data_IF_895770088945
#
_entry.id   IF_895770088945
#
_cell.length_a   1.000
_cell.length_b   1.000
_cell.length_c   1.000
_cell.angle_alpha   90.00
_cell.angle_beta   90.00
_cell.angle_gamma   90.00
#
_symmetry.space_group_name_H-M   'P 1'
#
loop_
_entity.id
_entity.type
_entity.pdbx_description
1 polymer ?
#
# COMPACT_ATOMS: atom_id res chain seq x y z
N UNK A 1 8.71 -14.45 21.15
CA UNK A 1 7.65 -13.81 21.82
C UNK A 1 6.21 -15.07 21.71
N UNK A 2 5.87 -15.06 23.04
CA UNK A 2 4.64 -16.04 22.35
C UNK A 2 3.40 -15.80 22.81
N UNK A 3 2.14 -16.02 22.44
CA UNK A 3 0.26 -15.45 22.84
C UNK A 3 -0.29 -16.56 22.17
N UNK A 4 -1.81 -15.84 21.94
CA UNK A 4 -2.47 -16.52 21.57
C UNK A 4 -3.30 -15.97 20.50
N UNK A 5 -4.07 -16.31 19.61
CA UNK A 5 -4.59 -15.73 18.15
C UNK A 5 -5.98 -14.90 18.97
N UNK A 6 -6.47 -14.08 18.71
CA UNK A 6 -8.01 -13.63 19.80
C UNK A 6 -8.80 -13.47 18.45
N UNK A 7 -7.98 -13.64 17.16
CA UNK A 7 -9.32 -13.28 15.90
C UNK A 7 -8.62 -13.50 14.62
N UNK A 8 -8.85 -14.47 13.74
CA UNK A 8 -8.73 -14.39 12.41
C UNK A 8 -8.86 -13.67 11.17
N UNK A 9 -9.92 -12.91 11.45
CA UNK A 9 -10.50 -11.91 10.74
C UNK A 9 -10.92 -11.15 11.02
N UNK A 10 -10.20 -10.25 11.44
CA UNK A 10 -10.10 -8.97 12.15
C UNK A 10 -10.22 -7.61 11.07
N UNK A 11 -10.71 -7.16 10.58
CA UNK A 11 -10.77 -6.28 9.45
C UNK A 11 -10.59 -4.47 10.03
N UNK A 12 -9.14 -4.27 9.13
CA UNK A 12 -8.41 -3.12 9.77
C UNK A 12 -8.93 -1.84 8.63
N UNK A 13 -9.72 -0.65 8.62
CA UNK A 13 -9.13 0.12 7.48
C UNK A 13 -7.34 1.24 8.30
N UNK A 14 -6.39 0.68 7.02
CA UNK A 14 -5.38 1.39 7.15
C UNK A 14 -4.92 2.49 6.10
N UNK A 15 -4.88 3.91 5.96
CA UNK A 15 -4.79 4.64 5.00
C UNK A 15 -5.98 4.31 3.97
N UNK A 16 -7.10 4.26 4.21
CA UNK A 16 -8.43 3.72 3.35
C UNK A 16 -8.30 2.19 2.59
N UNK A 17 -7.07 1.46 3.19
CA UNK A 17 -7.39 0.09 2.51
C UNK A 17 -8.18 -0.86 3.84
N UNK A 18 -8.73 -1.22 3.90
CA UNK A 18 -9.34 -2.43 4.71
C UNK A 18 -8.37 -3.58 4.31
N UNK A 19 -8.29 -4.02 5.57
CA UNK A 19 -7.16 -5.73 5.63
C UNK A 19 -7.84 -6.52 6.59
N UNK A 20 -7.82 -7.73 5.97
CA UNK A 20 -8.31 -8.42 7.06
C UNK A 20 -7.15 -9.52 7.56
N UNK A 21 -6.79 -8.86 8.70
CA UNK A 21 -5.28 -9.99 9.28
C UNK A 21 -5.86 -10.73 11.22
N UNK A 22 -4.75 -11.33 10.86
CA UNK A 22 -4.80 -12.26 12.22
C UNK A 22 -4.28 -11.03 13.93
N UNK A 23 -5.27 -11.43 14.65
CA UNK A 23 -5.33 -10.59 15.77
C UNK A 23 -4.52 -11.51 17.27
N UNK A 24 -3.71 -11.00 17.71
CA UNK A 24 -2.87 -11.61 18.75
C UNK A 24 -2.67 -11.13 19.82
N UNK A 25 -2.41 -11.45 21.31
CA UNK A 25 -1.82 -10.73 22.34
C UNK A 25 -0.51 -10.97 22.52
N UNK A 26 0.17 -11.70 21.45
CA UNK A 26 1.80 -12.07 21.57
C UNK A 26 2.58 -10.14 21.48
N UNK A 27 3.61 -9.97 21.88
CA UNK A 27 3.87 -8.89 21.89
C UNK A 27 4.82 -8.67 20.64
N UNK A 28 3.99 -7.78 20.07
CA UNK A 28 4.57 -7.10 18.61
C UNK A 28 4.64 -5.86 19.24
N UNK A 29 6.50 -5.39 18.93
CA UNK A 29 7.26 -4.34 18.65
C UNK A 29 8.23 -3.75 17.64
N UNK A 30 8.35 -2.85 17.25
CA UNK A 30 9.23 -2.07 16.08
C UNK A 30 10.50 -3.21 16.37
N UNK A 31 10.82 -3.89 14.95
CA UNK A 31 11.81 -4.87 14.96
C UNK A 31 11.43 -6.25 14.48
N UNK A 32 9.62 -7.00 14.96
CA UNK A 32 9.34 -7.88 14.89
C UNK A 32 8.53 -7.82 13.74
N UNK A 33 8.27 -6.69 12.98
CA UNK A 33 7.48 -6.46 11.60
C UNK A 33 8.34 -7.15 10.05
N UNK A 34 7.46 -7.93 9.43
CA UNK A 34 8.06 -8.64 8.40
C UNK A 34 8.49 -10.02 9.06
N UNK A 35 8.74 -10.19 10.53
CA UNK A 35 8.65 -11.37 11.25
C UNK A 35 7.83 -12.33 10.68
N UNK A 36 7.87 -13.91 10.73
CA UNK A 36 6.74 -14.91 10.86
C UNK A 36 6.17 -15.51 12.10
N UNK A 37 4.99 -15.07 12.04
CA UNK A 37 4.08 -15.25 13.38
C UNK A 37 3.98 -16.89 12.63
N UNK A 38 4.12 -18.24 13.96
CA UNK A 38 4.42 -19.57 13.94
C UNK A 38 3.25 -20.21 15.05
N UNK A 39 2.79 -21.43 14.61
CA UNK A 39 1.87 -22.17 15.37
C UNK A 39 2.95 -22.96 16.25
N UNK A 40 2.10 -23.72 17.01
CA UNK A 40 2.47 -24.94 17.89
C UNK A 40 3.63 -26.01 17.24
N UNK A 41 3.24 -26.66 15.99
CA UNK A 41 3.85 -27.24 15.01
C UNK A 41 4.78 -26.44 14.21
N UNK A 42 5.07 -25.54 14.53
CA UNK A 42 6.53 -24.80 13.89
C UNK A 42 5.88 -24.43 12.11
N UNK A 43 4.26 -24.92 12.08
CA UNK A 43 3.92 -24.33 10.72
C UNK A 43 3.98 -22.49 10.59
N UNK A 44 4.21 -21.86 9.67
CA UNK A 44 4.33 -20.15 9.49
C UNK A 44 2.31 -20.06 9.26
N UNK A 45 2.21 -19.44 10.16
CA UNK A 45 0.10 -18.76 10.18
C UNK A 45 0.06 -17.51 9.57
N UNK A 46 1.51 -16.79 9.73
CA UNK A 46 1.30 -14.79 9.35
C UNK A 46 2.39 -14.34 9.13
N UNK A 47 2.50 -13.13 8.60
CA UNK A 47 3.28 -12.41 8.43
C UNK A 47 3.29 -11.14 9.79
N UNK A 48 4.15 -10.76 10.52
CA UNK A 48 4.13 -9.57 11.50
C UNK A 48 3.75 -8.30 11.03
N UNK A 49 2.78 -7.47 10.92
CA UNK A 49 2.77 -6.30 10.52
C UNK A 49 2.80 -5.81 12.29
N UNK A 50 3.94 -4.74 12.24
CA UNK A 50 4.21 -4.09 13.36
C UNK A 50 3.37 -2.26 13.27
N UNK A 51 2.94 -1.89 11.80
CA UNK A 51 2.53 -0.53 11.78
C UNK A 51 1.52 -0.25 12.32
N UNK A 52 0.26 -1.51 13.26
CA UNK A 52 -0.84 -1.19 13.71
C UNK A 52 -0.75 -1.69 15.19
N UNK A 53 0.20 -1.69 15.54
CA UNK A 53 0.42 -1.88 17.10
C UNK A 53 0.70 -0.37 17.81
N UNK A 54 0.51 0.29 16.53
CA UNK A 54 0.76 1.89 16.69
C UNK A 54 -0.08 2.81 17.82
N UNK A 55 -1.31 2.10 18.14
CA UNK A 55 -2.77 2.37 18.70
C UNK A 55 -2.81 2.65 19.91
N UNK A 56 -1.20 2.38 20.38
CA UNK A 56 -1.32 2.57 22.28
C UNK A 56 -1.44 1.50 23.16
N UNK A 57 -2.27 0.53 22.64
CA UNK A 57 -2.86 -0.69 23.44
C UNK A 57 -2.18 -1.58 23.09
N UNK A 58 -1.61 -1.59 24.77
CA UNK A 58 -0.86 -3.14 24.95
C UNK A 58 -1.68 -4.23 24.75
N UNK A 59 -1.41 -5.43 24.01
CA UNK A 59 -1.59 -6.84 23.78
C UNK A 59 -2.24 -6.85 22.55
N UNK A 60 -2.49 -5.66 21.70
CA UNK A 60 -3.23 -6.15 20.39
C UNK A 60 -1.84 -5.73 19.42
N UNK A 61 -2.11 -7.01 19.11
CA UNK A 61 -0.92 -7.58 17.33
C UNK A 61 -1.21 -7.47 16.82
N UNK A 62 -0.86 -7.47 15.06
CA UNK A 62 -1.64 -7.89 13.99
C UNK A 62 -0.64 -8.83 12.96
N UNK A 63 -1.62 -9.23 12.68
CA UNK A 63 -0.03 -10.20 11.20
C UNK A 63 -1.16 -10.38 9.86
N UNK A 64 -0.31 -10.35 8.47
CA UNK A 64 -1.20 -10.48 7.81
C UNK A 64 -1.23 -12.37 7.41
N UNK A 65 -2.20 -13.06 7.51
CA UNK A 65 -2.67 -14.16 6.83
C UNK A 65 -1.43 -14.74 6.14
N UNK A 66 -0.86 -16.03 6.15
CA UNK A 66 -0.25 -16.95 4.99
C UNK A 66 -0.73 -17.10 3.89
N UNK A 67 -1.91 -17.45 4.31
CA UNK A 67 -3.23 -18.31 2.79
C UNK A 67 -3.28 -16.99 1.32
N UNK A 68 -3.62 -16.05 1.99
CA UNK A 68 -3.45 -14.73 1.43
C UNK A 68 -2.47 -14.07 0.87
N UNK A 69 -1.47 -14.13 1.17
CA UNK A 69 0.18 -13.85 1.49
C UNK A 69 1.23 -14.74 0.46
N UNK A 70 0.53 -16.23 0.31
CA UNK A 70 1.23 -17.37 -0.33
C UNK A 70 1.31 -17.00 -2.21
N UNK A 71 0.39 -16.56 -2.61
CA UNK A 71 0.65 -16.11 -4.05
C UNK A 71 1.35 -15.01 -4.28
N UNK A 72 0.97 -13.89 -3.66
CA UNK A 72 2.28 -12.69 -3.55
C UNK A 72 3.33 -13.26 -3.43
N UNK A 73 3.82 -14.13 -1.91
CA UNK A 73 5.40 -14.62 -1.75
C UNK A 73 6.16 -15.07 -2.98
N UNK A 74 5.02 -16.26 -3.45
CA UNK A 74 6.08 -16.88 -4.38
C UNK A 74 6.17 -16.38 -5.91
N UNK A 75 5.19 -15.33 -6.22
CA UNK A 75 5.50 -14.42 -6.99
C UNK A 75 7.33 -13.55 -7.46
N UNK A 76 6.86 -13.08 -5.86
CA UNK A 76 8.06 -12.39 -5.51
C UNK A 76 9.46 -13.35 -5.26
N UNK A 77 9.01 -14.75 -4.82
CA UNK A 77 10.81 -15.44 -5.11
C UNK A 77 10.45 -16.10 -6.17
N UNK A 78 9.72 -16.00 -7.45
CA UNK A 78 10.29 -16.43 -8.88
C UNK A 78 10.47 -15.19 -10.07
N UNK A 79 9.93 -13.89 -9.80
CA UNK A 79 10.17 -13.26 -10.55
C UNK A 79 10.53 -11.49 -10.32
N UNK A 80 11.14 -12.04 -8.42
CA UNK A 80 11.61 -10.51 -8.07
C UNK A 80 10.48 -9.51 -8.02
N UNK A 81 9.27 -9.31 -8.21
CA UNK A 81 8.66 -8.69 -8.21
C UNK A 81 6.92 -9.13 -8.41
N UNK A 82 5.60 -8.52 -7.76
CA UNK A 82 4.34 -8.67 -8.01
C UNK A 82 4.10 -8.58 -9.45
N UNK A 83 3.98 -8.96 -10.43
CA UNK A 83 3.17 -9.41 -11.40
C UNK A 83 1.81 -9.33 -11.62
N UNK A 84 1.48 -10.18 -10.99
CA UNK A 84 -0.15 -10.11 -11.04
C UNK A 84 -1.14 -9.03 -11.00
N UNK A 85 -0.50 -7.99 -10.21
CA UNK A 85 -0.96 -6.74 -9.95
C UNK A 85 -1.15 -5.49 -10.72
N UNK A 86 -2.19 -4.89 -11.53
CA UNK A 86 -1.49 -3.68 -12.25
C UNK A 86 -0.63 -2.71 -11.60
N UNK A 87 0.07 -2.01 -12.04
CA UNK A 87 0.96 -0.95 -11.73
C UNK A 87 1.29 0.05 -12.37
N UNK A 88 0.76 1.26 -12.37
CA UNK A 88 1.25 2.18 -13.21
C UNK A 88 2.86 2.80 -12.72
N UNK A 89 3.51 2.23 -11.95
CA UNK A 89 5.06 2.38 -11.64
C UNK A 89 5.87 3.82 -11.26
N UNK A 90 5.03 4.19 -10.23
CA UNK A 90 5.26 5.51 -9.63
C UNK A 90 5.40 5.42 -8.15
N UNK A 91 5.34 6.34 -7.27
CA UNK A 91 5.61 7.17 -6.27
C UNK A 91 4.56 8.09 -6.19
N UNK A 92 3.52 8.29 -5.70
CA UNK A 92 2.82 9.53 -5.24
C UNK A 92 3.19 9.78 -3.82
N UNK A 93 2.65 11.45 -3.76
CA UNK A 93 2.53 11.88 -2.73
C UNK A 93 1.80 12.68 -2.63
N UNK A 94 0.59 13.20 -1.49
CA UNK A 94 -0.78 14.37 -1.44
C UNK A 94 0.44 15.26 -0.88
N UNK A 95 0.31 16.90 -1.17
CA UNK A 95 0.54 17.69 -0.54
C UNK A 95 -0.99 18.68 -0.14
N UNK A 96 -0.42 19.07 0.75
CA UNK A 96 -2.11 19.60 1.07
C UNK A 96 -1.14 21.19 2.23
N UNK A 97 -1.93 21.54 1.96
CA UNK A 97 -1.35 23.34 2.89
C UNK A 97 -0.80 23.59 4.16
N UNK A 98 -1.39 22.48 4.90
CA UNK A 98 -1.20 21.93 6.17
C UNK A 98 0.15 21.08 6.41
N UNK A 99 0.63 20.37 5.40
CA UNK A 99 1.80 19.70 5.50
C UNK A 99 3.52 20.39 4.51
N UNK A 100 3.15 21.38 3.95
CA UNK A 100 4.14 22.56 3.41
C UNK A 100 4.58 23.85 3.90
N UNK A 101 4.11 23.86 4.76
CA UNK A 101 3.81 25.49 5.04
C UNK A 101 3.91 26.56 4.23
N UNK A 102 4.38 27.99 5.35
CA UNK A 102 3.91 29.63 4.57
C UNK A 102 4.62 29.42 3.38
N UNK A 103 4.84 28.95 2.30
CA UNK A 103 5.95 29.00 1.33
C UNK A 103 5.71 27.84 0.38
N UNK A 104 4.57 26.91 0.58
CA UNK A 104 4.40 26.14 -0.64
C UNK A 104 4.81 26.23 -2.42
N UNK A 105 5.13 25.95 -2.87
CA UNK A 105 5.06 25.93 -4.60
C UNK A 105 4.10 24.82 -4.95
N UNK A 106 3.27 23.67 -4.18
CA UNK A 106 2.44 23.05 -4.72
C UNK A 106 1.13 23.31 -4.16
N UNK A 107 0.05 23.26 -5.01
CA UNK A 107 -1.11 23.72 -4.81
C UNK A 107 -1.75 21.88 -4.47
N UNK A 108 -2.80 21.81 -3.39
CA UNK A 108 -3.33 20.64 -2.95
C UNK A 108 -3.75 19.78 -3.61
N UNK A 109 -3.25 18.67 -3.52
CA UNK A 109 -3.47 17.52 -4.39
C UNK A 109 -2.11 16.36 -4.47
N UNK A 110 -2.98 15.28 -5.45
CA UNK A 110 -1.82 14.28 -5.32
C UNK A 110 -0.74 14.06 -6.97
N UNK A 111 0.41 14.45 -6.17
CA UNK A 111 1.72 14.05 -6.99
C UNK A 111 2.39 13.34 -7.66
N UNK A 112 3.01 13.36 -8.66
CA UNK A 112 4.34 11.68 -8.76
C UNK A 112 5.29 12.61 -8.53
N UNK A 113 5.99 11.68 -7.69
CA UNK A 113 7.41 12.55 -7.14
C UNK A 113 8.45 11.13 -7.85
N UNK A 114 7.82 9.90 -8.21
CA UNK A 114 8.92 9.42 -8.76
C UNK A 114 8.42 8.25 -10.30
N UNK A 115 9.08 7.97 -11.06
CA UNK A 115 8.29 7.10 -12.11
C UNK A 115 9.64 6.17 -12.30
N UNK A 116 9.25 4.71 -12.50
CA UNK A 116 10.64 3.93 -12.74
C UNK A 116 10.07 3.87 -14.00
N UNK A 117 11.72 4.07 -14.93
CA UNK A 117 12.18 3.62 -15.87
C UNK A 117 11.63 2.49 -17.43
N UNK A 118 10.68 2.92 -17.89
CA UNK A 118 10.09 2.02 -18.77
C UNK A 118 8.89 1.20 -18.29
N UNK A 119 8.27 1.78 -17.23
CA UNK A 119 7.35 1.50 -16.27
C UNK A 119 6.33 1.84 -17.58
N UNK A 120 4.72 1.43 -16.82
CA UNK A 120 3.35 2.47 -17.45
C UNK A 120 3.26 3.79 -17.58
N UNK A 121 3.32 4.48 -16.75
CA UNK A 121 3.39 5.58 -16.38
C UNK A 121 4.57 6.33 -17.80
N UNK A 122 5.95 5.92 -17.35
CA UNK A 122 7.31 6.04 -18.11
C UNK A 122 6.86 6.11 -19.85
N UNK A 123 6.26 4.84 -20.11
CA UNK A 123 5.49 4.90 -21.38
C UNK A 123 4.38 5.51 -21.86
N UNK A 124 3.77 6.18 -21.15
CA UNK A 124 2.13 7.59 -21.09
C UNK A 124 2.97 8.45 -21.11
N UNK A 125 4.53 8.49 -21.22
CA UNK A 125 4.97 9.90 -21.09
C UNK A 125 4.83 10.66 -19.62
N UNK A 126 4.08 10.19 -19.02
CA UNK A 126 3.78 11.40 -17.48
C UNK A 126 5.36 11.82 -16.62
N UNK A 127 5.74 12.80 -16.10
CA UNK A 127 6.69 13.37 -15.40
C UNK A 127 6.55 13.47 -13.95
N UNK A 128 7.57 13.15 -13.69
CA UNK A 128 7.77 14.09 -11.91
C UNK A 128 7.26 15.46 -11.63
N UNK A 129 6.65 15.60 -11.02
CA UNK A 129 5.77 16.64 -10.50
C UNK A 129 4.42 16.75 -11.30
N UNK A 130 4.01 16.23 -12.15
CA UNK A 130 3.11 15.86 -12.84
C UNK A 130 1.49 15.81 -11.37
N UNK A 131 0.79 16.77 -11.33
CA UNK A 131 -0.43 16.53 -10.79
C UNK A 131 -1.61 15.75 -11.13
N UNK A 132 -2.20 14.85 -10.35
CA UNK A 132 -2.74 14.01 -11.14
C UNK A 132 -4.48 14.49 -10.70
N UNK A 133 -5.07 15.19 -11.44
CA UNK A 133 -6.28 15.32 -11.68
C UNK A 133 -7.58 14.27 -11.42
N UNK A 134 -7.59 13.74 -12.64
CA UNK A 134 -8.61 12.33 -12.52
C UNK A 134 -7.72 11.16 -13.13
N UNK A 135 -8.45 9.81 -12.71
CA UNK A 135 -7.69 9.03 -13.34
C UNK A 135 -9.50 7.82 -13.77
N UNK A 136 -9.14 7.50 -14.92
CA UNK A 136 -10.13 6.79 -15.52
C UNK A 136 -11.57 7.69 -15.24
N UNK A 137 -11.97 8.95 -15.59
CA UNK A 137 -13.00 9.78 -14.95
C UNK A 137 -13.32 9.93 -13.69
N UNK A 138 -12.43 9.25 -13.15
CA UNK A 138 -12.76 9.83 -11.03
C UNK A 138 -11.86 10.76 -10.97
N UNK A 139 -11.96 11.69 -10.10
CA UNK A 139 -11.21 12.51 -9.79
C UNK A 139 -10.37 12.23 -8.44
N UNK A 140 -9.27 12.64 -8.12
CA UNK A 140 -8.32 12.19 -7.43
C UNK A 140 -7.84 13.55 -6.82
N UNK A 141 -8.39 12.79 -5.63
CA UNK A 141 -8.06 13.73 -3.90
C UNK A 141 -7.41 13.15 -2.96
N UNK A 142 -6.81 11.71 -2.91
CA UNK A 142 -5.87 11.14 -1.92
C UNK A 142 -5.08 10.10 -2.98
N UNK A 143 -4.06 10.00 -2.67
CA UNK A 143 -3.14 8.59 -3.44
C UNK A 143 -3.74 7.32 -2.99
N UNK A 144 -4.85 7.37 -1.89
CA UNK A 144 -6.01 6.14 -1.92
C UNK A 144 -6.58 6.11 -3.33
N UNK A 145 -7.19 7.13 -3.82
CA UNK A 145 -8.25 7.02 -4.70
C UNK A 145 -7.52 6.47 -5.93
N UNK A 146 -6.41 6.79 -6.84
CA UNK A 146 -5.69 6.04 -7.64
C UNK A 146 -5.09 4.90 -7.15
N UNK A 147 -5.08 4.37 -6.21
CA UNK A 147 -4.98 2.86 -6.04
C UNK A 147 -6.09 2.13 -6.05
N UNK A 148 -7.30 2.61 -5.48
CA UNK A 148 -9.03 2.26 -5.86
C UNK A 148 -9.32 2.06 -7.37
N UNK A 149 -9.10 3.03 -7.96
CA UNK A 149 -9.17 2.95 -9.55
C UNK A 149 -8.05 1.55 -10.14
N UNK A 150 -7.23 2.15 -9.78
CA UNK A 150 -6.23 0.81 -10.57
C UNK A 150 -6.51 -0.94 -10.13
N UNK A 151 -7.07 -1.08 -8.98
CA UNK A 151 -7.74 -2.15 -8.44
C UNK A 151 -9.04 -2.60 -9.78
N UNK A 152 -9.70 -1.57 -9.74
CA UNK A 152 -10.99 -1.76 -10.60
C UNK A 152 -10.50 -2.47 -12.40
N UNK A 153 -9.10 -2.42 -12.44
CA UNK A 153 -8.61 -2.59 -14.16
C UNK A 153 -7.78 -4.14 -13.95
N UNK A 154 -7.24 -4.39 -14.71
CA UNK A 154 -6.36 -5.82 -15.12
C UNK A 154 -4.75 -5.09 -16.02
N UNK A 155 -4.08 -5.98 -15.60
CA UNK A 155 -2.74 -6.29 -16.83
C UNK A 155 -2.92 -6.02 -17.86
N UNK A 156 -2.22 -4.96 -18.82
CA UNK A 156 -2.92 -5.00 -20.15
C UNK A 156 -3.86 -3.45 -20.42
N UNK A 157 -4.80 -3.25 -19.39
CA UNK A 157 -5.74 -2.56 -19.42
C UNK A 157 -4.91 -0.74 -20.03
N UNK A 158 -5.78 -0.32 -20.91
CA UNK A 158 -5.28 1.07 -20.84
C UNK A 158 -6.28 1.92 -20.50
N UNK A 159 -5.76 2.87 -19.15
CA UNK A 159 -6.66 3.79 -18.98
C UNK A 159 -6.28 5.03 -19.27
N UNK A 160 -7.07 6.28 -18.66
CA UNK A 160 -6.97 7.56 -19.26
C UNK A 160 -6.75 8.03 -18.02
N UNK A 161 -5.83 9.09 -17.83
CA UNK A 161 -5.29 9.82 -16.90
C UNK A 161 -5.34 11.37 -17.01
N UNK A 162 -5.47 12.08 -16.81
CA UNK A 162 -5.54 13.50 -16.77
C UNK A 162 -4.35 14.31 -15.73
N UNK A 163 -3.65 14.72 -15.75
CA UNK A 163 -2.69 15.55 -15.03
C UNK A 163 -2.48 17.23 -15.72
N UNK A 164 -2.13 17.83 -14.75
CA UNK A 164 -1.48 19.34 -14.68
C UNK A 164 -0.30 19.27 -14.71
N UNK A 165 0.88 19.85 -15.10
CA UNK A 165 2.26 20.12 -15.87
C UNK A 165 2.15 21.58 -15.73
N UNK A 166 3.16 22.36 -14.65
CA UNK A 166 3.84 23.44 -14.87
C UNK A 166 4.87 23.31 -16.00
N UNK A 167 5.10 24.21 -16.53
CA UNK A 167 5.73 24.76 -17.90
C UNK A 167 6.67 25.63 -17.74
#
# INVERSE_FOLDING_TARGET
TTGIISATDRQITIDDETMTLLQTDAAINPGNSGGGLFNADGNLIGIVNAKESSTGIEGLGFAIPITPAQDIITELMQNGSVTSRPALNVSLYYYTSNNQGQYSKYEDGCYIVQIVKNGAADKAGLKQNDRILSFDGEQIQSTSDVKNVLKKHKIGDTVKMVVERDS
#
